data_IF_963690734791
#
_entry.id   IF_963690734791
#
_cell.length_a   1.000
_cell.length_b   1.000
_cell.length_c   1.000
_cell.angle_alpha   90.00
_cell.angle_beta   90.00
_cell.angle_gamma   90.00
#
_symmetry.space_group_name_H-M   'P 1'
#
loop_
_entity.id
_entity.type
_entity.pdbx_description
1 polymer ?
#
# COMPACT_ATOMS: atom_id res chain seq x y z
N UNK A 1 -13.89 5.56 -1.70
CA UNK A 1 -12.85 4.45 -0.61
C UNK A 1 -12.27 5.58 0.12
N UNK A 2 -12.98 6.17 0.86
CA UNK A 2 -12.56 7.25 2.07
C UNK A 2 -11.90 6.64 3.08
N UNK A 3 -10.03 6.29 3.25
CA UNK A 3 -9.53 6.16 4.20
C UNK A 3 -9.44 7.46 5.04
N UNK A 4 -10.29 6.78 6.63
CA UNK A 4 -10.97 7.84 7.29
C UNK A 4 -10.70 7.10 8.78
N UNK A 5 -9.01 6.50 8.90
CA UNK A 5 -9.05 5.76 9.87
C UNK A 5 -8.70 6.79 11.27
N UNK A 6 -8.20 7.81 11.38
CA UNK A 6 -7.75 8.73 12.25
C UNK A 6 -9.23 9.68 12.89
N UNK A 7 -10.02 10.04 12.22
CA UNK A 7 -11.00 10.92 13.15
C UNK A 7 -12.14 9.59 13.92
N UNK A 8 -11.52 8.86 14.13
CA UNK A 8 -12.49 8.41 15.30
C UNK A 8 -11.97 8.31 16.46
N UNK A 9 -10.50 8.64 16.92
CA UNK A 9 -10.28 8.81 17.85
C UNK A 9 -9.68 9.84 18.91
N UNK A 10 -9.25 11.40 17.40
CA UNK A 10 -8.57 12.41 17.71
C UNK A 10 -9.42 13.55 17.04
N UNK A 11 -9.31 14.68 17.65
CA UNK A 11 -9.88 15.95 16.98
C UNK A 11 -9.29 16.05 15.64
N UNK A 12 -9.62 16.44 14.32
CA UNK A 12 -9.44 16.74 13.54
C UNK A 12 -7.88 17.37 12.72
N UNK A 13 -7.51 18.14 14.06
CA UNK A 13 -5.97 18.45 14.13
C UNK A 13 -4.79 17.75 14.53
N UNK A 14 -5.14 16.97 15.32
CA UNK A 14 -4.71 15.40 16.09
C UNK A 14 -4.18 14.62 15.14
N UNK A 15 -5.41 14.56 13.78
CA UNK A 15 -5.82 13.58 13.05
C UNK A 15 -4.36 13.84 11.75
N UNK A 16 -4.51 15.00 11.71
CA UNK A 16 -3.56 15.64 10.43
C UNK A 16 -2.38 16.06 11.04
N UNK A 17 -1.67 15.75 12.40
CA UNK A 17 -0.39 15.62 12.82
C UNK A 17 -0.03 14.46 12.92
N UNK A 18 -0.74 13.48 13.14
CA UNK A 18 -0.45 11.67 12.88
C UNK A 18 -0.49 11.40 11.70
N UNK A 19 -0.67 11.69 10.36
CA UNK A 19 -0.36 10.82 9.23
C UNK A 19 0.67 12.01 8.86
N UNK A 20 1.41 10.82 8.41
CA UNK A 20 3.07 11.21 7.50
C UNK A 20 3.01 10.91 6.21
N UNK A 21 2.16 9.80 5.43
CA UNK A 21 1.92 9.45 3.91
C UNK A 21 0.79 9.31 3.80
N UNK A 22 0.16 9.72 2.26
CA UNK A 22 -1.23 9.40 1.91
C UNK A 22 -0.44 9.30 -0.04
N UNK A 23 -1.33 8.19 0.00
CA UNK A 23 -1.21 7.60 -1.28
C UNK A 23 -3.03 7.78 -1.81
N UNK A 24 -3.36 8.62 -2.93
CA UNK A 24 -4.49 8.91 -3.91
C UNK A 24 -4.62 8.22 -4.98
N UNK A 25 -2.87 7.60 -5.50
CA UNK A 25 -3.03 7.29 -6.89
C UNK A 25 -2.76 5.79 -7.07
N UNK A 26 -2.28 5.01 -6.86
CA UNK A 26 -1.81 3.47 -6.80
C UNK A 26 -2.72 2.73 -6.11
N UNK A 27 -2.68 3.13 -4.72
CA UNK A 27 -3.68 3.12 -3.63
C UNK A 27 -4.05 3.70 -2.74
N UNK A 28 -5.25 3.56 -2.52
CA UNK A 28 -5.83 4.52 -1.69
C UNK A 28 -5.76 4.21 -0.32
N UNK A 29 -4.59 4.71 0.54
CA UNK A 29 -4.09 4.94 2.34
C UNK A 29 -3.67 5.54 2.17
N UNK A 30 -3.46 5.71 3.57
CA UNK A 30 -2.60 6.86 4.03
C UNK A 30 -1.79 5.89 5.83
N UNK A 31 -0.71 6.74 6.18
CA UNK A 31 0.14 6.02 7.18
C UNK A 31 -0.11 7.17 8.11
N UNK A 32 -0.23 6.38 9.23
CA UNK A 32 -0.35 7.39 10.56
C UNK A 32 0.19 6.83 11.86
N UNK A 33 0.32 7.31 12.66
CA UNK A 33 1.14 7.41 14.25
C UNK A 33 0.09 6.69 15.00
N UNK A 34 -0.17 5.66 15.67
CA UNK A 34 -1.23 5.87 16.14
C UNK A 34 -0.82 4.69 17.47
N UNK A 35 -1.63 4.61 18.93
CA UNK A 35 -1.49 3.46 19.33
C UNK A 35 -1.89 1.99 19.35
N UNK A 36 -1.28 0.95 19.43
CA UNK A 36 -1.63 -0.48 19.07
C UNK A 36 -2.54 -0.58 19.43
N UNK A 37 -3.53 -0.35 20.58
CA UNK A 37 -4.70 -0.22 21.27
C UNK A 37 -6.13 0.09 20.60
N UNK A 38 -5.75 1.25 19.54
CA UNK A 38 -6.33 2.09 18.57
C UNK A 38 -7.05 1.23 17.79
N UNK A 39 -5.44 0.10 17.06
CA UNK A 39 -5.95 -0.40 15.46
C UNK A 39 -7.53 -1.33 15.21
N UNK A 40 -7.72 -1.91 16.71
CA UNK A 40 -8.84 -2.74 16.72
C UNK A 40 -10.17 -1.98 16.75
N UNK A 41 -9.94 -0.66 16.91
CA UNK A 41 -11.45 0.25 16.74
C UNK A 41 -11.53 0.97 15.03
N UNK A 42 -10.06 0.76 14.86
CA UNK A 42 -10.16 1.59 13.45
C UNK A 42 -10.47 0.49 12.54
N UNK A 43 -9.87 -1.30 12.60
CA UNK A 43 -10.21 -1.72 11.86
C UNK A 43 -12.25 -2.71 11.90
N UNK A 44 -12.50 -1.55 12.77
CA UNK A 44 -14.19 -2.04 13.63
C UNK A 44 -14.83 -1.44 12.45
N UNK A 45 -14.41 0.07 11.53
CA UNK A 45 -15.09 0.64 10.70
C UNK A 45 -15.47 0.27 9.68
N UNK A 46 -16.73 0.70 8.81
CA UNK A 46 -16.98 -0.25 7.96
C UNK A 46 -16.44 0.78 7.01
N UNK A 47 -15.65 1.71 6.35
CA UNK A 47 -15.27 1.65 5.11
C UNK A 47 -13.46 2.01 5.01
N UNK A 48 -13.29 1.00 6.71
CA UNK A 48 -11.58 0.21 6.41
C UNK A 48 -11.54 -0.78 6.64
N UNK A 49 -11.06 -1.28 4.74
CA UNK A 49 -10.75 -2.39 4.56
C UNK A 49 -9.56 -3.51 5.20
N UNK A 50 -8.21 -2.82 5.48
CA UNK A 50 -7.52 -3.58 6.13
C UNK A 50 -6.66 -2.03 7.12
N UNK A 51 -6.16 -2.97 8.15
CA UNK A 51 -5.35 -1.96 9.03
C UNK A 51 -3.74 -2.77 9.23
N UNK A 52 -2.51 -2.54 8.70
CA UNK A 52 -1.57 -3.19 8.19
C UNK A 52 -0.55 -2.58 9.12
N UNK A 53 0.59 -3.07 9.90
CA UNK A 53 2.25 -2.75 10.49
C UNK A 53 2.45 -1.66 9.43
N UNK A 54 2.84 -0.80 9.06
CA UNK A 54 3.68 0.19 8.29
C UNK A 54 5.00 -0.54 8.26
N UNK A 55 5.45 -0.35 6.94
CA UNK A 55 7.14 -0.72 6.95
C UNK A 55 8.16 0.66 5.80
N UNK A 56 8.90 1.20 6.77
CA UNK A 56 9.71 1.59 6.23
C UNK A 56 10.94 0.93 4.91
N UNK A 57 10.52 1.33 3.92
CA UNK A 57 10.92 1.27 2.38
C UNK A 57 12.49 2.07 2.89
N UNK A 58 13.51 1.01 2.93
CA UNK A 58 15.48 1.41 2.60
C UNK A 58 15.67 0.67 1.07
N UNK A 59 15.50 1.25 0.15
CA UNK A 59 15.95 0.67 -1.14
C UNK A 59 16.57 1.98 -2.23
N UNK A 60 17.98 1.62 -1.93
CA UNK A 60 18.91 2.39 -3.24
C UNK A 60 18.27 3.86 -3.31
N UNK A 61 17.94 4.70 -2.83
CA UNK A 61 18.37 5.74 -2.72
C UNK A 61 17.26 7.11 -2.01
N UNK A 62 15.88 6.72 -2.13
CA UNK A 62 14.60 7.20 -1.73
C UNK A 62 14.30 6.56 -0.38
N UNK A 63 14.30 6.27 0.74
CA UNK A 63 13.72 5.72 1.68
C UNK A 63 12.97 6.67 2.55
N UNK A 64 11.73 5.49 2.64
CA UNK A 64 10.36 6.55 2.84
C UNK A 64 9.60 5.43 3.56
N UNK A 65 7.74 5.91 3.49
CA UNK A 65 6.91 5.09 3.82
C UNK A 65 5.98 4.60 2.67
N UNK A 66 6.78 5.09 1.40
CA UNK A 66 5.60 5.33 0.64
C UNK A 66 4.48 6.19 0.19
N UNK A 67 3.62 6.40 -1.21
CA UNK A 67 3.13 8.05 -0.68
C UNK A 67 3.28 8.85 -0.51
N UNK A 68 2.71 10.29 -0.98
CA UNK A 68 3.49 11.31 -1.13
C UNK A 68 2.87 11.57 0.92
N UNK A 69 4.95 12.19 1.28
CA UNK A 69 4.57 12.41 2.09
C UNK A 69 3.85 14.01 3.28
N UNK A 70 3.00 13.94 4.26
CA UNK A 70 2.13 14.53 4.80
C UNK A 70 2.56 15.71 5.96
N UNK A 71 3.01 16.64 6.19
CA UNK A 71 3.11 17.37 7.31
C UNK A 71 2.08 18.41 8.06
N UNK A 72 1.28 17.71 9.09
CA UNK A 72 0.45 18.74 9.62
C UNK A 72 -0.78 19.23 8.86
N UNK A 73 -1.09 17.93 8.00
CA UNK A 73 -2.13 17.70 6.77
C UNK A 73 -1.84 18.65 5.36
N UNK A 74 -0.88 19.34 5.56
CA UNK A 74 -0.44 19.32 4.05
C UNK A 74 -0.06 18.40 3.50
N UNK A 75 -0.18 17.83 2.37
CA UNK A 75 0.63 16.54 1.37
C UNK A 75 1.27 17.74 0.57
N UNK A 76 2.54 16.91 0.16
CA UNK A 76 3.52 17.22 -0.71
C UNK A 76 3.33 17.16 -1.92
N UNK A 77 3.44 17.57 -3.24
CA UNK A 77 2.65 17.25 -4.72
C UNK A 77 3.12 16.14 -5.45
N UNK A 78 2.31 15.57 -5.66
CA UNK A 78 2.24 14.29 -6.42
C UNK A 78 4.06 14.06 -7.48
N UNK A 79 4.69 12.72 -6.53
CA UNK A 79 6.32 12.93 -7.88
C UNK A 79 6.23 10.59 -7.19
N UNK A 80 6.80 10.69 -9.00
CA UNK A 80 6.22 9.15 -9.06
C UNK A 80 7.58 8.56 -8.05
N UNK A 81 8.78 9.08 -7.30
CA UNK A 81 9.56 8.31 -6.80
C UNK A 81 9.08 7.65 -5.56
N UNK A 82 7.89 8.55 -4.96
CA UNK A 82 6.70 7.46 -3.59
C UNK A 82 6.11 6.55 -4.22
N UNK A 83 6.38 6.55 -5.24
CA UNK A 83 5.75 4.77 -5.63
C UNK A 83 6.88 3.81 -6.24
N UNK A 84 7.79 4.38 -6.40
CA UNK A 84 8.89 3.35 -6.75
C UNK A 84 8.90 1.98 -6.61
N UNK A 85 8.75 1.32 -5.17
CA UNK A 85 8.60 -0.19 -4.39
C UNK A 85 7.23 -0.79 -5.17
N UNK A 86 6.22 0.23 -5.55
CA UNK A 86 5.13 -0.11 -5.95
C UNK A 86 5.40 -0.83 -7.66
N UNK A 87 5.86 0.30 -7.92
CA UNK A 87 6.13 -0.01 -9.65
C UNK A 87 7.18 -0.92 -9.99
N UNK A 88 8.11 -1.28 -9.22
CA UNK A 88 9.28 -2.39 -9.20
C UNK A 88 8.43 -3.70 -9.02
N UNK A 89 7.64 -3.63 -8.07
CA UNK A 89 6.51 -5.14 -7.56
C UNK A 89 5.75 -5.77 -8.79
N UNK A 90 5.29 -4.60 -9.78
CA UNK A 90 4.62 -4.88 -11.00
C UNK A 90 5.38 -4.86 -11.65
N UNK A 91 6.94 -4.32 -12.45
CA UNK A 91 7.46 -5.17 -12.87
C UNK A 91 7.81 -6.72 -12.71
N UNK A 92 8.10 -6.85 -11.87
CA UNK A 92 8.75 -8.47 -11.28
C UNK A 92 7.88 -9.25 -11.06
N UNK A 93 6.24 -8.29 -11.37
CA UNK A 93 5.23 -9.68 -11.39
C UNK A 93 4.79 -10.05 -12.75
N UNK A 94 5.07 -8.69 -13.47
CA UNK A 94 4.96 -9.20 -15.15
C UNK A 94 6.11 -9.77 -15.70
N UNK A 95 7.31 -9.47 -15.25
CA UNK A 95 8.39 -10.48 -15.87
C UNK A 95 8.47 -11.76 -15.52
N UNK A 96 8.09 -12.17 -14.35
CA UNK A 96 7.99 -13.56 -13.60
C UNK A 96 6.49 -14.09 -14.17
N UNK A 97 5.38 -13.14 -14.93
CA UNK A 97 4.25 -14.02 -15.74
C UNK A 97 4.66 -14.11 -17.19
N UNK A 98 5.80 -13.18 -17.91
CA UNK A 98 6.43 -13.27 -18.99
C UNK A 98 7.24 -15.10 -19.18
N UNK A 99 7.87 -15.08 -18.06
CA UNK A 99 8.78 -16.16 -17.96
C UNK A 99 7.64 -17.63 -18.03
N UNK A 100 6.82 -17.14 -16.64
CA UNK A 100 5.76 -18.51 -16.92
C UNK A 100 4.98 -18.81 -17.78
N UNK A 101 4.99 -17.83 -19.13
CA UNK A 101 4.23 -17.91 -20.32
C UNK A 101 5.07 -18.93 -21.31
N UNK A 102 4.83 -19.79 -21.10
CA UNK A 102 5.24 -21.05 -22.37
C UNK A 102 5.57 -22.20 -21.87
N UNK A 103 5.27 -23.21 -20.95
CA UNK A 103 4.76 -24.61 -20.84
C UNK A 103 4.21 -25.51 -21.73
N UNK A 104 4.37 -25.90 -23.33
CA UNK A 104 3.12 -26.83 -23.29
C UNK A 104 2.73 -27.82 -23.10
N UNK A 105 1.58 -27.78 -21.95
CA UNK A 105 1.30 -29.26 -21.48
C UNK A 105 1.33 -30.31 -22.49
N UNK A 106 2.17 -31.05 -22.57
CA UNK A 106 2.26 -32.51 -22.88
C UNK A 106 0.90 -33.31 -23.28
N UNK A 107 0.20 -33.59 -24.50
CA UNK A 107 -0.92 -33.85 -24.40
C UNK A 107 -0.35 -35.58 -24.23
N UNK A 108 -1.20 -35.93 -23.31
CA UNK A 108 -0.29 -37.82 -23.10
C UNK A 108 -1.65 -38.44 -23.83
N UNK A 109 -1.04 -38.72 -25.01
CA UNK A 109 -1.58 -40.14 -25.93
C UNK A 109 -2.19 -40.72 -25.36
N UNK A 110 -3.50 -41.18 -24.73
CA UNK A 110 -4.12 -42.51 -24.08
C UNK A 110 -4.09 -43.25 -25.57
N UNK A 111 -3.22 -44.26 -26.18
CA UNK A 111 -3.50 -45.55 -26.42
C UNK A 111 -4.47 -46.44 -25.60
N UNK A 112 -5.45 -46.58 -26.33
CA UNK A 112 -6.61 -47.56 -26.20
C UNK A 112 -6.01 -48.83 -26.66
N UNK A 113 -5.87 -50.12 -26.03
CA UNK A 113 -5.90 -51.24 -26.14
C UNK A 113 -6.19 -51.82 -25.02
#
# INVERSE_FOLDING_TARGET
MNVVACCVVCSDEEAKKSIYSVSTKYYYAFGCRVHEHLTYKIRSLPDVRWVLPDSFIVDGGDSGYGGEPSVDGEVAPYDEKYHTDWLRDQTDEDAKNRLVKKKPRRKRNKKLN
#
